data_IF_804883134989
#
_entry.id   IF_804883134989
#
_cell.length_a   1.000
_cell.length_b   1.000
_cell.length_c   1.000
_cell.angle_alpha   90.00
_cell.angle_beta   90.00
_cell.angle_gamma   90.00
#
_symmetry.space_group_name_H-M   'P 1'
#
loop_
_entity.id
_entity.type
_entity.pdbx_description
1 polymer ?
#
# COMPACT_ATOMS: atom_id res chain seq x y z
N UNK A 1 -59.71 -14.04 22.66
CA UNK A 1 -58.78 -14.37 24.06
C UNK A 1 -57.67 -14.18 23.29
N UNK A 2 -57.28 -13.40 24.57
CA UNK A 2 -55.78 -12.54 24.89
C UNK A 2 -54.68 -13.53 24.88
N UNK A 3 -53.55 -13.19 24.04
CA UNK A 3 -52.16 -13.68 23.46
C UNK A 3 -51.58 -14.17 24.41
N UNK A 4 -51.11 -15.57 24.49
CA UNK A 4 -49.83 -16.00 25.08
C UNK A 4 -48.34 -15.98 24.20
N UNK A 5 -48.06 -15.30 24.29
CA UNK A 5 -46.56 -15.11 24.60
C UNK A 5 -45.58 -15.92 24.68
N UNK A 6 -46.10 -16.80 24.64
CA UNK A 6 -45.16 -18.37 25.56
C UNK A 6 -45.12 -19.59 24.52
N UNK A 7 -45.83 -18.97 22.84
CA UNK A 7 -45.34 -19.54 21.79
C UNK A 7 -44.34 -18.75 20.90
N UNK A 8 -43.73 -17.64 21.36
CA UNK A 8 -42.90 -17.45 19.90
C UNK A 8 -41.32 -17.88 20.62
N UNK A 9 -40.68 -18.61 21.69
CA UNK A 9 -39.51 -18.87 22.43
C UNK A 9 -39.37 -20.61 22.45
N UNK A 10 -40.45 -21.29 21.97
CA UNK A 10 -39.91 -22.81 21.98
C UNK A 10 -39.58 -23.08 20.90
N UNK A 11 -38.14 -23.14 20.83
CA UNK A 11 -37.39 -24.13 19.71
C UNK A 11 -38.02 -24.64 18.54
N UNK A 12 -38.03 -23.61 17.51
CA UNK A 12 -38.71 -24.68 16.48
C UNK A 12 -37.72 -25.37 15.83
N UNK A 13 -37.56 -26.73 16.37
CA UNK A 13 -36.68 -27.52 15.53
C UNK A 13 -36.95 -27.50 14.12
N UNK A 14 -35.24 -26.67 13.50
CA UNK A 14 -35.36 -26.82 12.06
C UNK A 14 -35.29 -27.94 11.62
N UNK A 15 -35.22 -29.16 11.99
CA UNK A 15 -35.36 -30.67 11.87
C UNK A 15 -36.41 -30.96 11.16
N UNK A 16 -36.05 -30.79 9.36
CA UNK A 16 -37.61 -30.97 8.44
C UNK A 16 -38.28 -32.52 8.82
N UNK A 17 -38.86 -32.56 9.20
CA UNK A 17 -40.04 -33.53 9.96
C UNK A 17 -40.32 -34.35 8.89
N UNK A 18 -40.05 -35.23 8.70
CA UNK A 18 -39.99 -37.03 7.90
C UNK A 18 -41.83 -37.14 8.42
N UNK A 19 -42.81 -36.45 8.54
CA UNK A 19 -44.16 -37.11 9.01
C UNK A 19 -44.66 -36.79 7.92
N UNK A 20 -44.49 -36.53 6.44
CA UNK A 20 -46.03 -36.68 5.60
C UNK A 20 -45.90 -37.74 5.33
N UNK A 21 -47.02 -37.90 5.90
CA UNK A 21 -48.25 -39.37 5.20
C UNK A 21 -47.84 -39.73 4.21
N UNK A 22 -47.57 -40.85 3.42
CA UNK A 22 -47.77 -41.81 2.39
C UNK A 22 -48.83 -41.68 2.02
N UNK A 23 -49.30 -40.68 1.16
CA UNK A 23 -50.60 -41.36 0.42
C UNK A 23 -50.13 -42.41 -0.74
N UNK A 24 -51.12 -43.55 -0.51
CA UNK A 24 -50.47 -44.75 -1.35
C UNK A 24 -51.15 -44.93 -2.69
N UNK A 25 -50.39 -43.28 -3.43
CA UNK A 25 -51.08 -43.28 -4.93
C UNK A 25 -49.94 -44.36 -5.42
N UNK A 26 -50.51 -45.20 -6.05
CA UNK A 26 -50.15 -46.43 -6.49
C UNK A 26 -48.61 -45.78 -7.21
N UNK A 27 -47.32 -45.95 -6.30
CA UNK A 27 -46.08 -46.09 -6.84
C UNK A 27 -46.10 -46.99 -7.43
N UNK A 28 -46.11 -47.23 -8.93
CA UNK A 28 -45.75 -48.28 -9.70
C UNK A 28 -44.40 -49.79 -9.20
N UNK A 29 -44.69 -50.80 -8.54
CA UNK A 29 -43.70 -51.41 -8.12
C UNK A 29 -42.93 -51.94 -8.62
N UNK A 30 -42.19 -51.14 -9.44
CA UNK A 30 -41.46 -51.53 -10.94
C UNK A 30 -40.14 -51.39 -10.93
N UNK A 31 -39.80 -50.64 -10.02
CA UNK A 31 -38.24 -50.00 -10.27
C UNK A 31 -37.27 -50.20 -8.86
N UNK A 32 -37.80 -51.18 -8.27
CA UNK A 32 -36.77 -52.02 -7.47
C UNK A 32 -35.66 -52.60 -8.31
N UNK A 33 -34.24 -51.94 -8.17
CA UNK A 33 -33.24 -52.51 -9.22
C UNK A 33 -33.17 -53.94 -9.21
N UNK A 34 -33.12 -54.35 -10.08
CA UNK A 34 -32.46 -56.09 -10.36
C UNK A 34 -32.16 -56.65 -9.72
N UNK A 35 -32.78 -57.26 -8.29
CA UNK A 35 -31.56 -58.07 -7.25
C UNK A 35 -31.34 -59.41 -7.65
N UNK A 36 -30.08 -58.68 -8.67
CA UNK A 36 -29.32 -59.58 -9.05
C UNK A 36 -28.46 -60.52 -7.87
N UNK A 37 -28.43 -61.39 -7.99
CA UNK A 37 -27.76 -62.42 -6.49
C UNK A 37 -26.25 -61.88 -6.60
N UNK A 38 -25.93 -62.00 -5.96
CA UNK A 38 -24.62 -61.58 -5.37
C UNK A 38 -23.70 -62.75 -5.86
N UNK A 39 -22.26 -62.75 -6.12
CA UNK A 39 -21.41 -63.82 -6.21
C UNK A 39 -21.35 -64.74 -4.59
N UNK A 40 -21.51 -66.09 -4.90
CA UNK A 40 -21.43 -66.89 -3.48
C UNK A 40 -20.35 -66.59 -2.84
N UNK A 41 -20.66 -66.56 -1.65
CA UNK A 41 -19.29 -66.28 -0.10
C UNK A 41 -19.05 -64.74 -0.52
N UNK A 42 -19.96 -63.48 -0.55
CA UNK A 42 -19.78 -62.19 -0.12
C UNK A 42 -19.72 -62.02 1.68
N UNK A 43 -18.77 -61.55 1.90
CA UNK A 43 -19.19 -60.94 3.39
C UNK A 43 -20.10 -59.64 3.15
N UNK A 44 -21.01 -59.83 4.48
CA UNK A 44 -21.92 -58.81 4.96
C UNK A 44 -21.20 -57.65 4.51
N UNK A 45 -20.54 -56.87 4.69
CA UNK A 45 -20.16 -55.77 4.54
C UNK A 45 -19.55 -55.13 2.90
N UNK A 46 -18.70 -56.49 2.44
CA UNK A 46 -19.06 -56.56 0.78
C UNK A 46 -20.80 -56.41 0.01
N UNK A 47 -21.77 -57.10 0.74
CA UNK A 47 -22.65 -56.94 -0.28
C UNK A 47 -23.47 -55.26 0.69
N UNK A 48 -22.89 -54.84 1.67
CA UNK A 48 -23.73 -53.32 1.78
C UNK A 48 -22.91 -52.79 0.65
N UNK A 49 -21.39 -52.45 0.50
CA UNK A 49 -21.24 -51.51 -0.55
C UNK A 49 -21.08 -52.09 -1.64
N UNK A 50 -21.53 -52.95 -2.35
CA UNK A 50 -21.64 -53.68 -3.43
C UNK A 50 -23.31 -53.30 -4.16
N UNK A 51 -24.22 -52.80 -2.93
CA UNK A 51 -25.55 -52.73 -2.94
C UNK A 51 -25.43 -50.89 -2.98
N UNK A 52 -24.85 -50.51 -1.92
CA UNK A 52 -24.49 -48.94 -2.42
C UNK A 52 -23.54 -48.39 -3.50
N UNK A 53 -22.55 -49.37 -3.83
CA UNK A 53 -22.01 -49.10 -5.24
C UNK A 53 -23.08 -48.80 -6.20
N UNK A 54 -24.07 -49.78 -6.46
CA UNK A 54 -24.93 -50.57 -7.48
C UNK A 54 -26.35 -49.18 -7.53
N UNK A 55 -26.37 -49.06 -6.05
CA UNK A 55 -27.77 -47.53 -6.07
C UNK A 55 -26.68 -46.31 -6.36
N UNK A 56 -25.48 -46.24 -6.10
CA UNK A 56 -25.12 -45.17 -6.62
C UNK A 56 -24.95 -45.09 -7.76
N UNK A 57 -24.64 -46.08 -8.84
CA UNK A 57 -24.74 -46.34 -10.37
C UNK A 57 -25.73 -46.04 -10.63
N UNK A 58 -27.12 -46.70 -10.30
CA UNK A 58 -28.12 -46.52 -10.50
C UNK A 58 -28.53 -45.01 -10.86
N UNK A 59 -28.17 -44.21 -9.36
CA UNK A 59 -28.96 -43.10 -9.43
C UNK A 59 -27.91 -42.26 -10.45
N UNK A 60 -26.47 -42.38 -10.53
CA UNK A 60 -25.52 -42.00 -12.04
C UNK A 60 -25.79 -41.99 -13.38
N UNK A 61 -26.46 -43.20 -12.95
CA UNK A 61 -27.35 -43.78 -14.71
C UNK A 61 -28.41 -42.59 -15.01
N UNK A 62 -28.86 -42.34 -14.39
CA UNK A 62 -30.42 -41.38 -14.43
C UNK A 62 -30.14 -39.68 -15.06
N UNK A 63 -28.29 -39.61 -14.49
CA UNK A 63 -28.13 -38.17 -15.21
C UNK A 63 -27.54 -37.91 -16.98
N UNK A 64 -28.42 -37.38 -17.43
CA UNK A 64 -28.06 -37.18 -18.42
C UNK A 64 -26.24 -37.10 -18.96
N UNK A 65 -25.67 -37.51 -19.93
CA UNK A 65 -24.29 -36.71 -20.23
C UNK A 65 -23.94 -35.65 -20.12
N UNK A 66 -25.43 -35.09 -20.93
CA UNK A 66 -25.12 -33.21 -20.99
C UNK A 66 -24.57 -33.10 -19.60
N UNK A 67 -25.85 -32.97 -18.86
CA UNK A 67 -25.94 -32.64 -17.41
C UNK A 67 -24.49 -32.91 -16.54
N UNK A 68 -23.91 -33.98 -16.71
CA UNK A 68 -22.52 -34.77 -16.23
C UNK A 68 -21.71 -33.55 -16.84
N UNK A 69 -21.30 -32.87 -18.04
CA UNK A 69 -20.44 -32.26 -18.79
C UNK A 69 -20.97 -30.76 -18.18
N UNK A 70 -21.70 -30.34 -18.26
CA UNK A 70 -22.46 -28.90 -17.43
C UNK A 70 -21.76 -28.54 -16.12
N UNK A 71 -21.85 -29.99 -15.31
CA UNK A 71 -21.26 -30.13 -14.16
C UNK A 71 -20.06 -29.99 -13.98
N UNK A 72 -19.45 -30.18 -14.82
CA UNK A 72 -18.22 -30.39 -14.90
C UNK A 72 -17.03 -29.33 -15.07
N UNK A 73 -18.38 -28.70 -16.30
CA UNK A 73 -18.19 -27.24 -16.99
C UNK A 73 -17.63 -26.14 -16.13
N UNK A 74 -18.59 -26.03 -15.29
CA UNK A 74 -18.81 -24.93 -14.36
C UNK A 74 -17.98 -25.13 -13.42
N UNK A 75 -17.38 -26.31 -12.88
CA UNK A 75 -16.18 -26.45 -12.04
C UNK A 75 -14.91 -26.12 -12.32
N UNK A 76 -14.49 -26.25 -13.76
CA UNK A 76 -13.32 -26.04 -14.93
C UNK A 76 -13.44 -24.59 -15.07
N UNK A 77 -14.95 -24.20 -15.32
CA UNK A 77 -14.98 -22.40 -15.83
C UNK A 77 -14.35 -21.66 -13.99
N UNK A 78 -14.89 -21.93 -12.88
CA UNK A 78 -14.36 -21.18 -11.69
C UNK A 78 -12.88 -21.86 -11.31
N UNK A 79 -12.30 -23.02 -11.78
CA UNK A 79 -10.82 -22.81 -11.78
C UNK A 79 -9.83 -22.04 -12.78
N UNK A 80 -10.42 -21.99 -14.14
CA UNK A 80 -10.13 -21.22 -14.72
C UNK A 80 -10.17 -19.47 -14.68
N UNK A 81 -11.51 -19.59 -13.74
CA UNK A 81 -11.50 -17.70 -13.16
C UNK A 81 -10.90 -17.47 -12.12
N UNK A 82 -10.31 -18.75 -10.92
CA UNK A 82 -9.66 -18.56 -9.84
C UNK A 82 -8.05 -18.72 -10.47
N UNK A 83 -7.58 -19.47 -11.62
CA UNK A 83 -6.27 -19.19 -12.11
C UNK A 83 -5.76 -17.77 -12.76
N UNK A 84 -6.98 -17.40 -13.14
CA UNK A 84 -6.56 -15.85 -14.03
C UNK A 84 -6.42 -14.93 -12.98
N UNK A 85 -7.55 -15.15 -11.57
CA UNK A 85 -7.34 -14.23 -10.90
C UNK A 85 -6.18 -13.73 -10.12
N UNK A 86 -5.98 -15.26 -9.28
CA UNK A 86 -4.35 -15.51 -9.31
C UNK A 86 -3.11 -15.29 -9.74
N UNK A 87 -3.12 -15.52 -11.51
CA UNK A 87 -2.31 -14.85 -12.23
C UNK A 87 -2.38 -13.53 -12.13
N UNK A 88 -3.53 -12.71 -12.40
CA UNK A 88 -3.34 -11.09 -11.88
C UNK A 88 -2.78 -10.78 -10.77
N UNK A 89 -3.28 -11.19 -9.44
CA UNK A 89 -2.22 -10.84 -8.34
C UNK A 89 -1.13 -11.07 -8.64
N UNK A 90 -0.63 -12.24 -9.18
CA UNK A 90 0.65 -12.73 -9.13
C UNK A 90 1.75 -11.60 -9.81
N UNK A 91 1.35 -11.49 -11.42
CA UNK A 91 1.50 -10.18 -11.84
C UNK A 91 1.78 -8.64 -11.32
N UNK A 92 0.90 -8.28 -10.83
CA UNK A 92 1.13 -7.29 -9.79
C UNK A 92 2.22 -7.10 -8.54
N UNK A 93 2.43 -8.45 -8.05
CA UNK A 93 3.36 -8.31 -7.24
C UNK A 93 4.78 -8.08 -7.53
N UNK A 94 4.94 -9.00 -8.64
CA UNK A 94 6.06 -8.59 -10.08
C UNK A 94 6.31 -7.56 -10.01
N UNK A 95 4.98 -6.88 -10.85
CA UNK A 95 5.22 -5.36 -11.71
C UNK A 95 5.75 -4.39 -10.35
N UNK A 96 5.46 -4.90 -8.88
CA UNK A 96 5.50 -3.96 -7.67
C UNK A 96 6.87 -4.19 -7.29
N UNK A 97 7.37 -5.61 -7.34
CA UNK A 97 8.80 -5.45 -6.98
C UNK A 97 9.94 -4.82 -7.87
N UNK A 98 9.45 -5.04 -9.44
CA UNK A 98 10.52 -4.32 -10.39
C UNK A 98 10.46 -2.97 -10.26
N UNK A 99 9.34 -1.95 -10.03
CA UNK A 99 8.96 -0.67 -9.27
C UNK A 99 10.02 -0.20 -8.13
N UNK A 100 9.83 -1.21 -7.28
CA UNK A 100 10.84 -0.90 -5.99
C UNK A 100 12.34 -0.82 -6.18
N UNK A 101 12.80 -1.91 -7.26
CA UNK A 101 14.53 -2.59 -7.74
C UNK A 101 14.54 -0.92 -8.82
N UNK A 102 13.61 -0.52 -9.57
CA UNK A 102 14.28 0.77 -10.20
C UNK A 102 14.44 1.75 -9.63
N UNK A 103 13.65 1.67 -8.64
CA UNK A 103 14.08 3.19 -7.32
C UNK A 103 14.71 3.27 -6.80
N UNK A 104 15.00 1.96 -6.31
CA UNK A 104 16.34 1.91 -5.40
C UNK A 104 17.73 1.94 -6.15
N UNK A 105 17.88 1.27 -7.59
CA UNK A 105 18.90 1.09 -8.30
C UNK A 105 19.08 2.92 -8.89
N UNK A 106 18.05 3.34 -9.09
CA UNK A 106 18.30 4.97 -9.23
C UNK A 106 18.99 5.57 -8.41
N UNK A 107 18.35 5.28 -7.01
CA UNK A 107 18.89 6.27 -5.54
C UNK A 107 20.24 6.14 -5.62
N UNK A 108 20.79 4.85 -5.45
CA UNK A 108 22.27 4.18 -5.93
C UNK A 108 22.56 5.02 -6.89
N UNK A 109 22.70 4.64 -7.73
CA UNK A 109 23.67 5.26 -9.15
C UNK A 109 23.82 7.02 -8.59
N UNK A 110 22.29 7.97 -8.87
CA UNK A 110 22.19 8.87 -8.27
C UNK A 110 23.14 9.00 -7.11
N UNK A 111 23.26 8.61 -6.20
CA UNK A 111 24.24 8.61 -4.49
C UNK A 111 25.75 8.57 -5.28
N UNK A 112 25.18 7.56 -5.97
CA UNK A 112 27.10 7.10 -6.32
C UNK A 112 27.53 8.67 -7.15
N UNK A 113 26.73 9.01 -8.09
CA UNK A 113 27.01 10.62 -9.15
C UNK A 113 27.24 11.51 -8.12
N UNK A 114 26.09 11.85 -6.98
CA UNK A 114 26.64 12.47 -6.37
C UNK A 114 27.99 13.24 -5.12
N UNK A 115 28.01 11.72 -5.11
CA UNK A 115 29.39 11.30 -3.91
C UNK A 115 30.91 11.50 -4.53
N UNK A 116 30.91 11.12 -6.09
CA UNK A 116 31.87 11.62 -7.08
C UNK A 116 31.78 13.34 -6.94
N UNK A 117 30.77 13.66 -7.47
CA UNK A 117 31.28 15.42 -7.38
C UNK A 117 31.35 15.92 -5.93
N UNK A 118 30.71 15.71 -5.02
CA UNK A 118 30.85 16.46 -3.94
C UNK A 118 32.36 15.88 -3.40
N UNK A 119 32.64 14.74 -3.56
CA UNK A 119 34.33 14.18 -3.77
C UNK A 119 35.30 14.92 -3.89
N UNK A 120 35.21 16.04 -5.14
CA UNK A 120 35.79 16.37 -6.43
C UNK A 120 35.86 17.98 -5.07
N UNK A 121 34.55 18.50 -5.15
CA UNK A 121 34.25 19.57 -4.44
C UNK A 121 35.18 20.35 -3.25
N UNK A 122 34.93 18.45 -2.71
CA UNK A 122 35.53 19.10 -1.08
C UNK A 122 37.26 18.89 -1.27
N UNK A 123 37.62 17.89 -2.71
CA UNK A 123 39.31 18.60 -2.47
C UNK A 123 39.70 19.72 -3.12
N UNK A 124 38.63 20.29 -3.70
CA UNK A 124 38.95 21.20 -4.09
C UNK A 124 39.37 22.65 -2.70
N UNK A 125 38.32 22.23 -2.29
CA UNK A 125 37.74 23.23 -1.06
C UNK A 125 39.15 23.01 -0.29
N UNK A 126 39.54 21.74 0.37
CA UNK A 126 40.12 21.48 1.32
C UNK A 126 41.41 22.03 1.08
N UNK A 127 41.80 21.71 -0.86
CA UNK A 127 43.17 22.13 -1.22
C UNK A 127 43.16 23.67 -1.33
N UNK A 128 42.00 24.42 -1.19
CA UNK A 128 42.01 26.09 -0.88
C UNK A 128 42.18 26.77 0.55
N UNK A 129 41.84 25.47 1.26
CA UNK A 129 42.26 25.76 3.08
C UNK A 129 43.77 25.38 3.03
N UNK A 130 44.42 24.64 2.66
CA UNK A 130 46.20 24.26 2.78
C UNK A 130 46.88 25.89 2.01
N UNK A 131 46.07 26.01 1.33
CA UNK A 131 46.90 27.28 0.50
C UNK A 131 46.84 28.32 0.86
N UNK A 132 45.39 28.95 1.92
CA UNK A 132 45.46 30.17 2.55
C UNK A 132 46.18 29.78 3.74
N UNK A 133 45.89 28.94 4.80
CA UNK A 133 46.82 28.34 5.81
C UNK A 133 48.41 28.15 5.40
N UNK A 134 49.06 28.20 4.33
CA UNK A 134 50.28 28.27 3.90
C UNK A 134 50.63 29.50 3.36
N UNK A 135 49.67 30.61 2.83
CA UNK A 135 50.21 31.63 2.99
C UNK A 135 50.13 32.69 3.76
N UNK A 136 49.25 32.25 5.26
CA UNK A 136 49.08 32.55 6.27
C UNK A 136 50.52 32.41 7.36
N UNK A 137 51.13 31.22 7.27
CA UNK A 137 51.70 31.20 7.96
C UNK A 137 53.14 31.41 7.23
N UNK A 138 53.63 32.12 5.64
CA UNK A 138 54.53 32.64 4.92
C UNK A 138 54.09 34.14 5.46
N UNK A 139 52.86 34.44 6.13
CA UNK A 139 53.15 35.99 6.20
C UNK A 139 52.55 36.98 5.28
N UNK A 140 51.98 36.41 3.92
CA UNK A 140 51.99 36.82 2.77
C UNK A 140 50.28 36.55 2.41
N UNK A 141 49.56 36.16 3.68
CA UNK A 141 47.75 36.00 3.35
C UNK A 141 47.24 37.24 2.67
N UNK A 142 46.64 37.40 1.82
CA UNK A 142 45.53 38.24 1.33
C UNK A 142 44.32 38.16 2.21
N UNK A 143 43.89 39.29 2.19
CA UNK A 143 42.36 39.52 3.24
C UNK A 143 41.37 39.00 3.42
N UNK A 144 41.70 38.36 1.14
CA UNK A 144 40.33 37.12 1.12
C UNK A 144 40.65 35.99 1.83
N UNK A 145 42.04 35.58 1.75
CA UNK A 145 42.18 34.08 2.32
C UNK A 145 41.99 34.46 4.08
N UNK A 146 42.15 35.16 4.82
CA UNK A 146 42.06 35.21 6.20
C UNK A 146 40.67 35.28 6.56
N UNK A 147 39.62 36.37 5.80
CA UNK A 147 38.79 36.22 5.78
C UNK A 147 37.47 34.47 5.03
N UNK A 148 38.38 33.99 4.26
CA UNK A 148 37.88 32.57 3.86
C UNK A 148 38.09 31.77 5.40
N UNK A 149 39.31 31.65 5.96
CA UNK A 149 39.37 30.78 7.15
C UNK A 149 38.74 31.21 8.35
N UNK A 150 38.45 32.72 8.67
CA UNK A 150 37.82 32.69 9.73
C UNK A 150 36.14 32.14 9.46
N UNK A 151 35.53 32.17 8.06
CA UNK A 151 34.34 31.82 7.77
C UNK A 151 34.16 30.31 8.45
N UNK A 152 35.38 29.56 7.70
CA UNK A 152 35.21 27.95 7.76
C UNK A 152 35.30 27.76 9.05
N UNK A 153 36.49 28.39 10.30
CA UNK A 153 36.59 28.15 11.40
C UNK A 153 35.02 28.06 12.11
N UNK A 154 34.17 29.92 12.03
CA UNK A 154 32.98 29.63 12.12
C UNK A 154 31.81 28.64 12.30
N UNK A 155 31.95 27.95 10.78
CA UNK A 155 31.19 27.05 10.09
C UNK A 155 31.46 25.47 10.52
N UNK A 156 32.53 25.23 11.06
CA UNK A 156 32.87 24.19 11.86
C UNK A 156 32.20 24.14 13.90
N UNK A 157 32.41 25.40 13.75
CA UNK A 157 32.22 25.91 15.35
C UNK A 157 30.93 25.35 15.37
N UNK A 158 29.49 26.21 14.34
CA UNK A 158 28.44 25.80 14.25
C UNK A 158 28.13 24.19 13.75
N UNK A 159 28.75 23.55 13.16
CA UNK A 159 28.37 22.11 13.18
C UNK A 159 28.76 21.17 14.39
N UNK A 160 30.23 21.55 14.85
CA UNK A 160 30.25 20.98 16.52
C UNK A 160 29.11 20.93 17.42
N UNK A 161 28.75 22.08 17.56
CA UNK A 161 27.30 22.68 18.47
C UNK A 161 26.21 22.06 17.94
N UNK A 162 26.05 21.95 16.81
CA UNK A 162 24.97 20.86 16.37
C UNK A 162 25.11 19.39 16.46
N UNK A 163 26.07 19.03 16.36
CA UNK A 163 26.46 17.78 16.54
C UNK A 163 26.21 17.13 17.94
N UNK A 164 26.95 18.05 19.19
CA UNK A 164 26.90 18.42 20.23
C UNK A 164 25.17 18.42 20.64
N UNK A 165 24.55 19.40 20.69
CA UNK A 165 23.03 19.34 20.40
C UNK A 165 22.27 18.11 20.11
N UNK A 166 22.22 17.57 19.23
CA UNK A 166 22.08 15.94 18.29
C UNK A 166 22.51 14.62 19.41
N UNK A 167 23.69 14.99 19.93
CA UNK A 167 23.80 13.81 20.57
C UNK A 167 23.42 14.02 22.18
N UNK A 168 23.11 14.91 22.86
CA UNK A 168 22.02 15.65 23.96
C UNK A 168 20.53 15.01 23.33
N UNK A 169 20.34 15.45 22.46
CA UNK A 169 18.42 14.59 22.14
C UNK A 169 18.52 13.29 21.61
N UNK A 170 19.85 12.58 21.14
CA UNK A 170 19.39 11.71 21.02
C UNK A 170 19.80 10.29 22.52
N UNK A 171 20.21 11.04 23.43
CA UNK A 171 20.23 10.36 24.92
C UNK A 171 18.92 10.49 25.31
N UNK A 172 18.32 11.63 25.18
CA UNK A 172 16.44 11.83 25.44
C UNK A 172 15.58 10.77 24.80
N UNK A 173 16.03 10.87 23.62
CA UNK A 173 14.49 9.88 22.70
C UNK A 173 15.12 8.16 23.01
N UNK A 174 16.76 7.93 23.13
CA UNK A 174 16.67 6.23 23.79
C UNK A 174 16.05 6.39 24.83
N UNK A 175 16.54 6.57 26.26
CA UNK A 175 15.50 7.05 27.20
C UNK A 175 14.09 6.65 27.27
N UNK A 176 13.38 7.41 26.18
CA UNK A 176 12.60 7.49 26.23
C UNK A 176 11.68 6.09 25.22
N UNK A 177 12.19 5.49 24.29
CA UNK A 177 12.45 4.65 23.68
C UNK A 177 12.32 3.43 24.86
N UNK A 178 13.09 3.24 25.43
CA UNK A 178 13.58 2.12 26.54
C UNK A 178 12.54 1.88 27.40
N UNK A 179 11.86 3.25 28.53
CA UNK A 179 10.76 3.03 28.68
C UNK A 179 9.96 2.43 28.24
N UNK A 180 9.30 2.81 27.14
CA UNK A 180 8.29 2.41 26.28
C UNK A 180 8.38 1.06 25.99
N UNK A 181 9.55 0.22 25.58
CA UNK A 181 9.66 -0.76 24.81
C UNK A 181 10.06 -1.90 26.47
N UNK A 182 10.57 -1.24 27.66
CA UNK A 182 10.80 -2.01 28.84
C UNK A 182 9.45 -2.72 29.25
N UNK A 183 8.20 -2.21 29.11
CA UNK A 183 6.75 -3.22 29.54
C UNK A 183 6.98 -4.23 28.73
N UNK A 184 7.20 -4.51 27.94
CA UNK A 184 6.80 -5.72 26.72
C UNK A 184 8.00 -6.60 26.78
N UNK A 185 8.79 -6.57 26.93
CA UNK A 185 10.43 -7.22 27.79
C UNK A 185 10.36 -8.30 29.35
N UNK A 186 9.42 -7.74 30.05
CA UNK A 186 9.19 -8.45 31.45
C UNK A 186 7.84 -9.60 31.32
N UNK A 187 7.27 -9.60 30.41
CA UNK A 187 6.11 -10.90 30.79
C UNK A 187 6.56 -12.05 29.82
N UNK A 188 7.48 -12.49 29.52
CA UNK A 188 8.05 -14.02 29.02
C UNK A 188 9.36 -14.41 29.89
N UNK A 189 8.57 -15.44 31.08
CA UNK A 189 9.40 -16.35 31.41
C UNK A 189 9.28 -17.76 31.78
N UNK A 190 8.88 -18.52 30.25
CA UNK A 190 9.04 -19.89 30.15
C UNK A 190 8.98 -20.16 29.00
N UNK A 191 10.20 -20.83 28.66
CA UNK A 191 10.70 -22.01 27.68
C UNK A 191 10.61 -21.56 25.97
N UNK A 192 11.12 -21.29 25.82
CA UNK A 192 11.90 -22.07 24.67
C UNK A 192 13.04 -21.13 23.18
N UNK A 193 14.28 -22.18 23.82
CA UNK A 193 15.26 -21.50 22.92
C UNK A 193 15.35 -22.05 21.76
N UNK A 194 14.70 -21.64 20.44
CA UNK A 194 15.05 -22.00 19.09
C UNK A 194 14.22 -21.18 18.17
N UNK A 195 15.01 -20.45 16.91
CA UNK A 195 14.32 -20.16 16.06
C UNK A 195 13.78 -18.74 16.34
N UNK A 196 14.45 -17.13 16.16
CA UNK A 196 15.64 -16.86 15.01
C UNK A 196 16.35 -15.84 15.40
N UNK A 197 17.45 -16.13 15.72
CA UNK A 197 18.43 -14.84 15.85
C UNK A 197 19.88 -15.49 15.38
N UNK A 198 19.82 -15.62 14.15
CA UNK A 198 20.71 -16.08 13.29
C UNK A 198 20.75 -15.75 12.21
N UNK A 199 19.89 -15.17 11.98
CA UNK A 199 20.16 -14.28 10.54
C UNK A 199 19.08 -12.98 10.52
N UNK A 200 20.00 -11.92 10.75
CA UNK A 200 20.52 -10.51 10.04
C UNK A 200 21.34 -9.58 10.88
N UNK A 201 22.38 -10.97 10.46
CA UNK A 201 23.54 -9.80 10.55
C UNK A 201 23.97 -8.90 9.45
N UNK A 202 23.26 -8.01 9.64
CA UNK A 202 23.85 -6.47 8.28
C UNK A 202 24.37 -4.86 9.92
N UNK A 203 25.68 -5.44 9.79
CA UNK A 203 26.17 -4.83 10.21
C UNK A 203 26.48 -3.40 8.94
N UNK A 204 25.20 -2.46 9.07
CA UNK A 204 25.13 -1.29 8.11
C UNK A 204 26.11 -0.64 8.91
N UNK A 205 26.84 -0.26 7.71
CA UNK A 205 28.14 1.36 8.34
C UNK A 205 27.17 2.28 8.41
N UNK A 206 28.02 3.11 9.54
CA UNK A 206 27.68 4.04 10.35
C UNK A 206 27.03 4.85 9.25
N UNK A 207 27.95 4.69 8.25
CA UNK A 207 27.75 6.29 7.21
C UNK A 207 26.51 5.59 6.54
N UNK A 208 25.83 4.72 5.94
CA UNK A 208 24.56 4.00 5.32
C UNK A 208 23.15 5.13 6.75
N UNK A 209 23.28 5.34 7.96
CA UNK A 209 22.50 5.62 8.72
C UNK A 209 22.67 6.77 8.57
N UNK A 210 24.02 7.88 8.08
CA UNK A 210 24.39 9.44 8.56
C UNK A 210 23.50 9.91 7.17
N UNK A 211 23.55 9.27 6.04
CA UNK A 211 23.21 9.44 4.69
C UNK A 211 21.42 9.15 4.93
N UNK A 212 20.97 8.38 5.36
CA UNK A 212 19.53 8.25 5.18
C UNK A 212 19.11 9.17 6.62
N UNK A 213 19.86 9.85 7.37
CA UNK A 213 19.51 11.08 8.48
C UNK A 213 19.56 12.10 7.27
N UNK A 214 20.70 12.21 6.50
CA UNK A 214 20.60 13.73 5.57
C UNK A 214 19.54 13.02 4.73
N UNK A 215 18.71 12.25 3.99
CA UNK A 215 18.17 12.29 3.33
C UNK A 215 16.93 12.57 3.80
N UNK A 216 16.67 12.03 5.45
CA UNK A 216 15.25 12.22 6.36
C UNK A 216 15.28 13.78 6.78
N UNK A 217 16.12 14.48 6.93
CA UNK A 217 16.78 15.95 6.53
C UNK A 217 15.91 17.04 5.53
N UNK A 218 16.83 16.51 4.56
CA UNK A 218 16.07 17.00 3.30
C UNK A 218 15.02 16.61 2.86
N UNK A 219 14.01 15.69 3.07
CA UNK A 219 13.07 15.05 3.04
C UNK A 219 12.00 15.90 3.88
N UNK A 220 12.40 16.27 4.98
CA UNK A 220 11.87 17.21 5.83
C UNK A 220 11.81 18.49 6.00
N UNK A 221 13.26 19.13 5.15
CA UNK A 221 12.95 20.43 4.89
C UNK A 221 12.30 20.64 3.33
N UNK A 222 12.06 19.49 2.68
CA UNK A 222 11.34 19.66 1.28
C UNK A 222 9.86 19.23 1.50
N UNK A 223 9.51 18.92 2.64
CA UNK A 223 8.25 18.79 3.45
C UNK A 223 7.81 20.22 3.51
N UNK A 224 8.60 20.82 4.80
CA UNK A 224 8.52 22.10 5.03
C UNK A 224 8.20 22.86 4.42
N UNK A 225 9.27 22.98 3.72
CA UNK A 225 9.01 23.97 2.32
C UNK A 225 7.72 23.88 1.29
N UNK A 226 7.47 22.29 1.08
CA UNK A 226 5.60 22.23 0.21
C UNK A 226 5.13 22.76 1.34
N UNK A 227 4.80 22.84 2.80
CA UNK A 227 4.22 23.08 3.85
C UNK A 227 4.29 24.77 3.45
N UNK A 228 5.09 25.24 3.64
CA UNK A 228 4.88 26.43 3.28
C UNK A 228 4.60 27.37 2.08
N UNK A 229 4.44 26.68 0.79
CA UNK A 229 4.58 26.50 -0.43
C UNK A 229 2.85 26.60 -0.36
N UNK A 230 2.24 25.55 0.60
CA UNK A 230 0.46 25.28 0.51
C UNK A 230 -0.09 26.18 1.31
N UNK A 231 0.27 26.64 2.44
CA UNK A 231 0.43 27.57 3.47
C UNK A 231 0.62 28.94 3.01
N UNK A 232 0.67 29.19 2.20
CA UNK A 232 1.32 30.50 1.19
C UNK A 232 0.15 30.54 0.35
N UNK A 233 -0.08 29.42 -0.58
CA UNK A 233 -0.89 29.29 -1.54
C UNK A 233 -2.81 29.18 -0.70
N UNK A 234 -2.75 28.61 0.22
CA UNK A 234 -3.93 28.90 0.95
C UNK A 234 -4.19 30.40 1.81
N UNK A 235 -2.93 30.99 2.26
CA UNK A 235 -2.97 32.50 2.28
C UNK A 235 -3.66 33.19 1.24
N UNK A 236 -3.43 32.96 0.02
CA UNK A 236 -3.61 33.61 -1.14
C UNK A 236 -4.72 32.85 -1.48
N UNK A 237 -5.05 32.28 -1.71
CA UNK A 237 -6.65 31.73 -1.81
C UNK A 237 -7.53 32.90 -0.45
N UNK A 238 -7.32 32.76 0.11
CA UNK A 238 -8.59 33.37 1.34
C UNK A 238 -8.19 34.89 1.00
N UNK A 239 -7.28 35.24 0.51
CA UNK A 239 -7.24 36.86 0.68
C UNK A 239 -7.74 37.18 -1.12
N UNK A 240 -7.50 36.01 -1.95
CA UNK A 240 -8.80 35.99 -3.31
C UNK A 240 -9.94 35.81 -2.81
N UNK A 241 -10.35 34.97 -1.98
CA UNK A 241 -11.89 34.95 -1.39
C UNK A 241 -12.26 36.15 -0.84
N UNK A 242 -11.50 36.66 0.66
CA UNK A 242 -11.79 37.82 1.05
C UNK A 242 -12.27 39.03 -0.05
N UNK A 243 -11.36 39.68 -1.13
CA UNK A 243 -11.41 40.14 -2.01
C UNK A 243 -12.75 39.90 -2.57
N UNK A 244 -12.93 38.99 -2.90
CA UNK A 244 -14.00 38.09 -3.70
C UNK A 244 -15.64 38.54 -2.72
N UNK A 245 -15.59 38.71 -1.68
CA UNK A 245 -16.72 39.04 -0.97
C UNK A 245 -16.92 40.51 -0.51
N UNK A 246 -15.72 40.86 -0.83
CA UNK A 246 -15.73 42.90 -0.85
C UNK A 246 -15.53 43.52 -2.30
N UNK A 247 -15.67 42.34 -3.24
CA UNK A 247 -15.94 43.34 -4.58
C UNK A 247 -17.26 42.02 -5.59
N UNK A 248 -17.46 41.49 -4.66
CA UNK A 248 -18.51 40.56 -5.39
C UNK A 248 -18.30 39.30 -6.03
N UNK A 249 -18.92 38.32 -5.95
CA UNK A 249 -18.45 37.02 -6.20
C UNK A 249 -18.98 37.34 -8.09
N UNK A 250 -18.19 36.16 -8.24
CA UNK A 250 -18.25 36.15 -10.11
C UNK A 250 -19.53 36.44 -10.99
N UNK A 251 -20.59 35.49 -9.92
CA UNK A 251 -22.23 36.00 -10.09
C UNK A 251 -22.46 37.26 -9.80
N UNK A 252 -22.04 38.18 -8.71
CA UNK A 252 -22.78 39.32 -8.96
C UNK A 252 -22.33 40.66 -9.28
N UNK A 253 -21.16 40.52 -10.31
CA UNK A 253 -20.57 41.07 -11.23
C UNK A 253 -21.68 41.31 -12.73
N UNK A 254 -21.65 39.84 -13.13
CA UNK A 254 -22.48 39.45 -14.09
C UNK A 254 -24.11 40.32 -13.98
N UNK A 255 -24.28 41.02 -13.35
CA UNK A 255 -25.49 42.05 -13.00
C UNK A 255 -25.09 43.55 -13.47
N UNK A 256 -23.67 43.45 -13.21
CA UNK A 256 -23.52 45.08 -13.32
C UNK A 256 -22.63 45.18 -14.43
N UNK A 257 -22.48 44.13 -15.12
CA UNK A 257 -21.93 44.28 -16.58
C UNK A 257 -22.64 44.25 -17.92
N UNK A 258 -24.15 44.14 -17.14
CA UNK A 258 -25.34 44.11 -18.11
C UNK A 258 -25.77 45.05 -18.35
N UNK A 259 -25.53 46.18 -17.86
CA UNK A 259 -25.51 47.49 -18.32
C UNK A 259 -24.67 48.23 -18.75
N UNK A 260 -23.48 47.70 -19.31
CA UNK A 260 -22.10 48.92 -19.25
C UNK A 260 -21.96 48.22 -21.03
N UNK A 261 -22.42 47.27 -21.36
CA UNK A 261 -21.84 46.00 -22.43
C UNK A 261 -23.11 45.95 -23.47
N UNK A 262 -23.52 47.51 -23.70
CA UNK A 262 -24.28 47.50 -25.43
C UNK A 262 -23.50 48.08 -26.44
N UNK A 263 -22.55 47.57 -26.32
CA UNK A 263 -21.86 47.58 -27.78
C UNK A 263 -20.65 46.23 -28.13
N UNK A 264 -20.69 46.08 -29.10
CA UNK A 264 -19.77 44.98 -30.25
C UNK A 264 -19.24 44.20 -29.36
N UNK A 265 -19.29 42.72 -30.37
CA UNK A 265 -18.09 41.99 -30.39
C UNK A 265 -18.53 40.74 -29.56
N UNK A 266 -19.24 39.52 -30.37
CA UNK A 266 -18.98 37.87 -30.32
C UNK A 266 -18.05 37.14 -28.79
N UNK A 267 -18.86 36.72 -28.42
CA UNK A 267 -18.01 35.50 -27.39
C UNK A 267 -17.57 34.60 -28.24
N UNK A 268 -16.34 33.93 -27.82
CA UNK A 268 -15.74 32.93 -28.01
C UNK A 268 -16.67 31.61 -27.64
N UNK A 269 -17.03 30.92 -27.68
CA UNK A 269 -17.92 29.62 -27.69
C UNK A 269 -17.03 28.74 -26.81
N UNK A 270 -17.22 28.35 -26.05
CA UNK A 270 -16.46 27.65 -25.23
C UNK A 270 -15.66 25.84 -25.80
N UNK A 271 -14.91 26.20 -26.70
CA UNK A 271 -14.72 24.89 -26.94
C UNK A 271 -14.37 23.42 -26.08
N UNK A 272 -15.04 22.79 -26.36
CA UNK A 272 -15.67 21.35 -25.45
C UNK A 272 -14.00 20.24 -25.49
N UNK A 273 -13.51 19.49 -24.77
CA UNK A 273 -12.82 18.56 -24.83
C UNK A 273 -12.49 18.56 -26.10
N UNK A 274 -13.37 18.09 -27.07
CA UNK A 274 -13.27 16.90 -28.52
C UNK A 274 -12.86 18.24 -29.37
N UNK A 275 -12.17 18.75 -29.45
CA UNK A 275 -11.73 19.98 -30.60
C UNK A 275 -10.49 19.96 -30.48
N UNK A 276 -9.92 18.45 -30.01
CA UNK A 276 -8.43 18.32 -30.75
C UNK A 276 -8.54 17.46 -31.57
N UNK A 277 -9.52 16.42 -31.57
CA UNK A 277 -9.63 15.38 -32.19
C UNK A 277 -9.79 15.72 -33.97
N UNK A 278 -10.65 16.80 -34.48
CA UNK A 278 -10.90 17.44 -35.69
C UNK A 278 -9.66 18.12 -36.16
N UNK A 279 -8.52 18.85 -35.65
CA UNK A 279 -7.71 19.03 -36.39
C UNK A 279 -6.93 18.51 -36.96
N UNK A 280 -7.07 17.03 -36.80
CA UNK A 280 -5.87 16.13 -38.08
C UNK A 280 -6.15 15.50 -38.63
N UNK A 281 -7.04 16.32 -39.86
CA UNK A 281 -7.46 15.61 -41.26
C UNK A 281 -7.53 16.30 -41.98
#
# INVERSE_FOLDING_TARGET
>A
MSRSAADATRFTSTTPHASAKFHPSAVKANSAPPRKPGPPGETPQEKVRRLRAAADAARNAQVSTLDKLILRGRVWADKAHRFTALSLIGATFIAGGITVYALTDMMIYNRRKRAEFFAEQKAQYDAAIHTAKEALASGTATEAQINFLNMDNAEKARVEALKAEKEQKKGIFKKGSEWLFSGLKKEEGADDAAISQATLGVEAPKEAADSLVKVEGEVMKAIDEKKMTIADKAKQAFENEKERQRTGGPLDRIGVSTDDSKSGEESPKSGGWFSFITRRS
#
